data_IF_202182258532
#
_entry.id   IF_202182258532
#
_cell.length_a   1.000
_cell.length_b   1.000
_cell.length_c   1.000
_cell.angle_alpha   90.00
_cell.angle_beta   90.00
_cell.angle_gamma   90.00
#
_symmetry.space_group_name_H-M   'P 1'
#
loop_
_entity.id
_entity.type
_entity.pdbx_description
1 polymer ?
#
# COMPACT_ATOMS: atom_id res chain seq x y z
N UNK A 1 -22.21 6.28 -26.62
CA UNK A 1 -21.88 5.18 -26.13
C UNK A 1 -20.51 5.48 -25.99
N UNK A 2 -20.04 5.67 -24.93
CA UNK A 2 -18.42 4.71 -24.95
C UNK A 2 -18.65 3.65 -24.08
N UNK A 3 -18.12 2.54 -24.68
CA UNK A 3 -18.01 1.35 -24.32
C UNK A 3 -16.55 1.50 -22.95
N UNK A 4 -16.84 2.22 -21.58
CA UNK A 4 -16.39 1.67 -20.48
C UNK A 4 -15.94 0.18 -20.74
N UNK A 5 -14.55 -0.23 -21.28
CA UNK A 5 -14.27 -1.84 -20.89
C UNK A 5 -13.58 -1.69 -19.25
N UNK A 6 -14.40 -2.23 -18.77
CA UNK A 6 -14.25 -2.19 -17.03
C UNK A 6 -13.04 -3.02 -17.07
N UNK A 7 -11.98 -2.77 -17.12
CA UNK A 7 -10.63 -2.62 -16.36
C UNK A 7 -10.23 -3.37 -14.98
N UNK A 8 -10.63 -4.41 -14.71
CA UNK A 8 -10.31 -4.23 -13.00
C UNK A 8 -9.13 -3.90 -12.97
N UNK A 9 -9.04 -2.51 -12.33
CA UNK A 9 -7.83 -2.11 -11.78
C UNK A 9 -7.39 -2.30 -9.91
N UNK A 10 -6.12 -2.54 -9.81
CA UNK A 10 -5.78 -2.80 -8.53
C UNK A 10 -4.87 -2.19 -8.47
N UNK A 11 -4.37 -1.62 -7.44
CA UNK A 11 -3.70 -1.05 -6.95
C UNK A 11 -3.12 -0.48 -5.42
N UNK A 12 -1.90 -0.43 -5.23
CA UNK A 12 -1.32 -0.58 -3.84
C UNK A 12 -0.76 0.69 -3.35
N UNK A 13 -0.88 1.54 -2.67
CA UNK A 13 0.16 2.64 -1.99
C UNK A 13 0.05 2.80 -0.89
N UNK A 14 1.17 2.84 -0.13
CA UNK A 14 1.21 3.63 1.36
C UNK A 14 0.82 4.74 1.76
N UNK A 15 0.37 5.45 3.00
CA UNK A 15 -0.19 6.59 3.03
C UNK A 15 0.14 6.44 4.98
N UNK A 16 0.39 8.10 5.59
CA UNK A 16 0.72 8.07 6.64
C UNK A 16 -0.19 9.08 7.12
N UNK A 17 -0.82 8.76 8.69
CA UNK A 17 -1.72 9.59 9.46
C UNK A 17 -0.72 9.54 10.81
N UNK A 18 -0.73 11.15 11.37
CA UNK A 18 -0.63 11.38 12.38
C UNK A 18 -0.87 9.94 13.63
N UNK A 19 -0.07 9.83 14.31
CA UNK A 19 0.03 8.36 15.49
C UNK A 19 -0.75 9.12 16.86
N UNK A 20 -1.62 8.71 16.99
CA UNK A 20 -2.05 9.17 18.12
C UNK A 20 -1.47 8.73 19.54
N UNK A 21 -0.74 7.94 19.70
CA UNK A 21 0.07 7.06 20.75
C UNK A 21 1.73 8.51 20.94
N UNK A 22 2.10 8.63 19.32
CA UNK A 22 3.63 9.03 19.91
C UNK A 22 3.52 9.66 18.70
N UNK A 23 3.96 11.55 19.80
CA UNK A 23 4.26 12.61 19.21
C UNK A 23 5.50 12.80 18.32
N UNK A 24 5.05 13.07 16.75
CA UNK A 24 6.24 13.46 16.03
C UNK A 24 5.86 11.86 15.01
N UNK A 25 5.40 11.00 15.13
CA UNK A 25 5.82 9.59 14.21
C UNK A 25 4.24 9.57 13.49
N UNK A 26 4.11 9.24 12.74
CA UNK A 26 2.95 8.50 11.95
C UNK A 26 3.07 6.74 11.73
N UNK A 27 1.86 6.52 11.78
CA UNK A 27 1.06 4.94 11.40
C UNK A 27 0.90 4.77 9.74
N UNK A 28 1.85 3.72 9.64
CA UNK A 28 1.54 3.55 7.85
C UNK A 28 0.48 2.61 7.57
N UNK A 29 -0.14 3.01 6.65
CA UNK A 29 -1.38 2.04 6.13
C UNK A 29 -1.16 1.90 4.76
N UNK A 30 -1.83 0.82 4.58
CA UNK A 30 -1.90 0.37 2.91
C UNK A 30 -3.40 0.82 2.48
N UNK A 31 -3.55 1.74 1.43
CA UNK A 31 -4.70 1.80 0.69
C UNK A 31 -4.26 1.05 -0.47
N UNK A 32 -5.60 0.20 -0.56
CA UNK A 32 -6.02 -0.90 -1.45
C UNK A 32 -6.80 -0.33 -2.40
N UNK A 33 -6.86 -0.37 -3.90
CA UNK A 33 -7.78 1.06 -4.07
C UNK A 33 -8.10 -0.70 -5.18
N UNK A 34 -9.46 -0.76 -5.71
CA UNK A 34 -9.79 -1.66 -6.58
C UNK A 34 -11.37 -1.03 -7.23
N UNK A 35 -11.09 -1.37 -8.46
CA UNK A 35 -12.06 -0.70 -8.92
C UNK A 35 -12.47 1.03 -9.04
N UNK A 36 -11.58 1.46 -8.78
CA UNK A 36 -11.86 3.17 -7.92
C UNK A 36 -12.09 3.10 -6.55
N UNK A 37 -12.36 2.08 -5.75
CA UNK A 37 -12.60 2.17 -4.32
C UNK A 37 -11.59 2.06 -3.43
N UNK A 38 -11.44 2.56 -2.62
CA UNK A 38 -10.40 2.29 -1.98
C UNK A 38 -10.29 1.81 -0.51
N UNK A 39 -9.74 1.01 -0.11
CA UNK A 39 -9.67 0.52 1.66
C UNK A 39 -8.80 0.99 2.15
N UNK A 40 -8.39 1.28 3.01
CA UNK A 40 -7.36 1.18 4.04
C UNK A 40 -7.26 0.29 4.92
N UNK A 41 -5.75 0.12 5.24
CA UNK A 41 -5.56 -1.24 6.27
C UNK A 41 -4.16 -1.00 6.99
N UNK A 42 -4.11 -0.89 7.83
CA UNK A 42 -3.22 -0.71 9.33
C UNK A 42 -1.67 -1.58 8.95
N UNK A 43 -0.61 -1.35 8.75
CA UNK A 43 0.65 -1.90 8.39
C UNK A 43 0.99 -2.39 9.66
N UNK A 44 0.87 -1.72 11.24
CA UNK A 44 1.57 -2.17 11.95
C UNK A 44 2.98 -1.61 12.36
N UNK A 45 3.40 -0.70 11.84
CA UNK A 45 4.52 0.25 11.23
C UNK A 45 4.17 1.73 11.91
N UNK A 46 5.11 2.54 12.53
CA UNK A 46 5.48 4.07 12.49
C UNK A 46 6.76 4.40 12.12
N UNK A 47 6.94 5.52 11.54
CA UNK A 47 7.75 6.45 11.13
C UNK A 47 7.43 7.65 11.42
N UNK A 48 8.46 8.42 11.64
CA UNK A 48 9.07 9.66 11.85
C UNK A 48 8.26 10.55 10.60
N UNK A 49 7.41 11.60 10.94
CA UNK A 49 6.85 12.24 10.19
C UNK A 49 7.61 13.10 8.98
N UNK A 50 9.09 13.42 9.47
CA UNK A 50 10.08 13.93 8.96
C UNK A 50 10.79 13.01 8.09
N UNK A 51 10.55 12.15 7.98
CA UNK A 51 11.50 10.59 6.94
C UNK A 51 10.35 9.98 6.25
N UNK A 52 9.08 9.92 6.43
CA UNK A 52 8.56 9.82 5.17
C UNK A 52 8.29 10.61 3.89
N UNK A 53 8.22 10.26 2.62
CA UNK A 53 8.10 10.96 1.50
C UNK A 53 6.94 10.76 1.20
N UNK A 54 6.55 12.01 1.56
CA UNK A 54 4.87 11.89 0.79
C UNK A 54 4.58 11.75 -0.60
N UNK A 55 5.32 12.21 -1.38
CA UNK A 55 4.90 12.18 -3.02
C UNK A 55 4.87 10.94 -3.44
N UNK A 56 6.39 9.98 -2.92
CA UNK A 56 6.09 8.81 -3.79
C UNK A 56 5.12 7.87 -2.33
N UNK A 57 5.08 7.95 -1.56
CA UNK A 57 3.98 6.95 -0.42
C UNK A 57 5.18 5.98 0.00
N UNK A 58 6.41 5.98 0.55
CA UNK A 58 7.92 5.65 1.15
C UNK A 58 8.44 6.07 1.87
N UNK A 59 9.14 5.45 2.79
CA UNK A 59 10.30 5.80 3.58
C UNK A 59 11.43 6.44 2.77
N UNK A 60 11.90 7.76 3.18
CA UNK A 60 13.35 8.13 2.93
C UNK A 60 14.35 7.02 2.77
N UNK A 61 14.97 6.72 1.91
CA UNK A 61 16.71 5.26 1.56
C UNK A 61 17.50 6.09 2.24
N UNK A 62 17.77 6.79 3.21
CA UNK A 62 19.00 7.30 3.53
C UNK A 62 19.37 6.83 4.70
N UNK A 63 18.94 5.67 5.73
CA UNK A 63 19.28 5.32 6.76
C UNK A 63 19.06 3.77 6.47
N UNK A 64 20.04 2.62 7.10
CA UNK A 64 19.63 1.23 6.72
C UNK A 64 18.37 0.85 7.19
N UNK A 65 17.84 1.29 8.53
CA UNK A 65 16.62 0.87 9.14
C UNK A 65 15.18 1.53 7.97
N UNK A 66 15.55 3.03 7.57
CA UNK A 66 14.55 3.03 6.50
C UNK A 66 14.74 2.67 5.29
N UNK A 67 15.89 2.17 4.77
CA UNK A 67 15.81 0.83 3.53
C UNK A 67 15.07 -0.29 4.20
N UNK A 68 14.99 -0.89 5.35
CA UNK A 68 14.74 -1.91 5.71
C UNK A 68 13.11 -2.18 5.86
N UNK A 69 12.84 -0.91 6.16
CA UNK A 69 11.57 -0.68 6.13
C UNK A 69 10.46 -0.42 4.79
N UNK A 70 11.23 0.21 3.92
CA UNK A 70 10.89 0.28 2.68
C UNK A 70 11.10 -1.16 1.92
N UNK A 71 12.18 -1.68 1.94
CA UNK A 71 12.27 -3.30 1.48
C UNK A 71 10.64 -4.18 2.47
N UNK A 72 10.24 -3.71 3.85
CA UNK A 72 9.49 -4.57 4.20
C UNK A 72 7.88 -3.78 3.81
N UNK A 73 7.74 -2.51 3.46
CA UNK A 73 6.85 -2.30 2.51
C UNK A 73 6.39 -2.73 1.05
N UNK A 74 7.77 -2.75 0.69
CA UNK A 74 7.94 -3.59 -1.04
C UNK A 74 7.34 -5.27 -0.78
N UNK A 75 7.92 -6.12 0.31
CA UNK A 75 7.55 -7.09 0.59
C UNK A 75 5.86 -7.49 0.55
N UNK A 76 4.99 -6.41 1.01
CA UNK A 76 4.11 -6.41 1.06
C UNK A 76 2.88 -6.08 0.11
N UNK A 77 3.50 -5.08 -0.39
CA UNK A 77 2.67 -4.71 -1.43
C UNK A 77 2.69 -6.01 -2.61
N UNK A 78 4.03 -6.78 -2.79
CA UNK A 78 4.53 -7.38 -3.88
C UNK A 78 3.45 -9.04 -3.21
N UNK A 79 3.24 -9.28 -1.75
CA UNK A 79 2.20 -9.91 -1.71
C UNK A 79 0.79 -9.86 -1.49
N UNK A 80 -0.01 -8.54 -1.51
CA UNK A 80 -0.54 -8.26 -2.26
C UNK A 80 -1.59 -8.51 -3.44
N UNK A 81 -0.60 -8.29 -4.29
CA UNK A 81 -0.30 -8.10 -5.92
C UNK A 81 -0.36 -9.97 -5.93
N UNK A 82 0.41 -10.59 -5.06
CA UNK A 82 0.06 -11.92 -5.55
C UNK A 82 -1.35 -12.50 -5.06
N UNK A 83 -1.50 -12.25 -3.93
CA UNK A 83 -2.86 -13.03 -3.56
C UNK A 83 -3.97 -12.22 -4.47
N UNK A 84 -4.32 -10.68 -5.09
CA UNK A 84 -4.82 -10.29 -6.05
C UNK A 84 -5.10 -11.67 -7.13
N UNK A 85 -3.75 -11.53 -7.59
CA UNK A 85 -3.42 -12.38 -9.19
C UNK A 85 -4.00 -13.92 -8.65
N UNK A 86 -3.77 -14.56 -7.66
CA UNK A 86 -4.56 -15.79 -7.69
C UNK A 86 -5.53 -16.11 -7.10
N UNK A 87 -6.51 -14.84 -6.90
CA UNK A 87 -7.85 -14.54 -6.45
C UNK A 87 -8.63 -14.12 -8.27
N UNK A 88 -7.86 -13.54 -8.91
CA UNK A 88 -8.13 -13.37 -10.70
C UNK A 88 -8.27 -14.70 -11.23
N UNK A 89 -7.31 -15.19 -11.16
CA UNK A 89 -6.98 -16.52 -11.64
C UNK A 89 -7.90 -17.85 -11.08
N UNK A 90 -8.36 -17.98 -9.76
CA UNK A 90 -8.99 -18.61 -9.74
C UNK A 90 -10.92 -18.20 -9.50
N UNK A 91 -11.00 -17.08 -9.76
CA UNK A 91 -12.49 -16.50 -10.46
C UNK A 91 -12.55 -17.11 -11.99
N UNK A 92 -11.43 -16.90 -12.66
CA UNK A 92 -11.59 -17.34 -14.41
C UNK A 92 -11.58 -18.55 -14.36
N UNK A 93 -11.15 -19.54 -13.59
CA UNK A 93 -11.30 -20.94 -13.95
C UNK A 93 -12.85 -21.95 -13.42
N UNK A 94 -13.48 -20.87 -12.91
CA UNK A 94 -14.61 -21.50 -12.33
C UNK A 94 -15.90 -20.79 -13.12
N UNK A 95 -15.69 -20.21 -14.30
CA UNK A 95 -16.44 -19.52 -15.57
C UNK A 95 -16.36 -20.57 -16.63
#
# INVERSE_FOLDING_TARGET
MILNAQANTFDVHFLTRKSRSTKGMCDIFARITMNGQPKESAIKAEISAKDWNRKKGQPKSTTPELKKLEEHLDTIKARMFTHYHGLENKGRRLM
#
